data_IF_912059032260
#
_entry.id   IF_912059032260
#
_cell.length_a   1.000
_cell.length_b   1.000
_cell.length_c   1.000
_cell.angle_alpha   90.00
_cell.angle_beta   90.00
_cell.angle_gamma   90.00
#
_symmetry.space_group_name_H-M   'P 1'
#
loop_
_entity.id
_entity.type
_entity.pdbx_description
1 polymer ?
#
# COMPACT_ATOMS: atom_id res chain seq x y z
N UNK A 1 -15.91 52.70 -34.94
CA UNK A 1 -16.54 51.14 -34.90
C UNK A 1 -15.92 50.20 -34.31
N UNK A 2 -16.03 49.07 -33.62
CA UNK A 2 -14.94 48.19 -32.92
C UNK A 2 -14.55 46.98 -33.56
N UNK A 3 -13.85 46.09 -33.87
CA UNK A 3 -13.32 45.11 -31.89
C UNK A 3 -11.61 44.66 -32.34
N UNK A 4 -11.08 44.39 -31.36
CA UNK A 4 -10.81 44.62 -30.10
C UNK A 4 -10.24 43.02 -29.50
N UNK A 5 -9.18 42.43 -29.15
CA UNK A 5 -8.98 41.64 -28.44
C UNK A 5 -8.00 41.98 -27.52
N UNK A 6 -7.65 41.44 -26.22
CA UNK A 6 -6.83 41.68 -24.83
C UNK A 6 -6.83 40.48 -24.83
N UNK A 7 -5.12 40.62 -24.98
CA UNK A 7 -4.00 39.56 -24.64
C UNK A 7 -3.43 39.43 -23.20
N UNK A 8 -4.54 39.25 -22.18
CA UNK A 8 -4.00 39.03 -20.85
C UNK A 8 -2.82 38.40 -20.53
N UNK A 9 -1.71 38.48 -19.99
CA UNK A 9 -0.75 37.93 -19.72
C UNK A 9 -1.38 37.53 -18.17
N UNK A 10 -1.28 36.43 -17.95
CA UNK A 10 -1.13 35.98 -16.89
C UNK A 10 0.03 34.71 -16.79
N UNK A 11 0.53 35.54 -15.67
CA UNK A 11 1.59 34.11 -14.90
C UNK A 11 1.25 33.06 -14.26
N UNK A 12 1.68 31.83 -14.11
CA UNK A 12 1.28 31.05 -13.43
C UNK A 12 2.86 30.67 -12.83
N UNK A 13 3.49 31.37 -11.75
CA UNK A 13 4.20 30.84 -11.20
C UNK A 13 4.21 29.23 -10.39
N UNK A 14 4.46 28.52 -10.76
CA UNK A 14 4.46 27.22 -10.45
C UNK A 14 4.96 27.44 -9.23
N UNK A 15 4.68 27.77 -7.91
CA UNK A 15 5.42 27.33 -6.56
C UNK A 15 5.04 25.67 -6.05
N UNK A 16 6.25 25.23 -6.67
CA UNK A 16 5.97 23.85 -6.53
C UNK A 16 6.32 23.01 -5.08
N UNK A 17 5.65 23.09 -4.32
CA UNK A 17 5.41 22.44 -2.57
C UNK A 17 5.46 21.59 -2.86
N UNK A 18 6.62 20.11 -2.34
CA UNK A 18 6.44 18.84 -2.36
C UNK A 18 5.56 18.27 -1.26
N UNK A 19 4.10 18.21 -1.68
CA UNK A 19 2.80 17.10 -0.84
C UNK A 19 2.65 16.03 -1.07
N UNK A 20 3.04 15.33 -0.42
CA UNK A 20 2.68 13.55 -0.35
C UNK A 20 1.87 13.26 -1.83
N UNK A 21 2.71 12.65 -3.07
CA UNK A 21 1.73 12.39 -4.03
C UNK A 21 1.94 10.89 -4.00
N UNK A 22 1.33 9.98 -4.30
CA UNK A 22 1.04 8.47 -4.50
C UNK A 22 1.80 8.03 -5.43
N UNK A 23 2.78 7.04 -5.95
CA UNK A 23 3.14 7.01 -6.36
C UNK A 23 2.68 5.93 -8.34
N UNK A 24 1.41 5.86 -7.66
CA UNK A 24 0.65 5.06 -8.81
C UNK A 24 0.83 3.74 -8.56
N UNK A 25 1.94 2.61 -7.95
CA UNK A 25 2.23 1.47 -8.21
C UNK A 25 1.15 1.50 -7.19
N UNK A 26 0.73 1.95 -5.76
CA UNK A 26 -0.21 1.61 -4.59
C UNK A 26 -1.86 0.63 -5.29
N UNK A 27 -2.47 0.67 -6.59
CA UNK A 27 -3.34 0.42 -6.94
C UNK A 27 -2.90 -1.28 -8.41
N UNK A 28 -1.34 -1.51 -8.51
CA UNK A 28 -1.21 -2.83 -9.25
C UNK A 28 -2.25 -3.81 -9.00
N UNK A 29 -2.33 -4.15 -8.44
CA UNK A 29 -3.25 -5.18 -8.07
C UNK A 29 -4.50 -4.87 -7.55
N UNK A 30 -5.20 -3.84 -7.79
CA UNK A 30 -6.78 -3.65 -7.53
C UNK A 30 -7.75 -4.35 -8.88
N UNK A 31 -8.44 -5.38 -8.88
CA UNK A 31 -9.51 -5.31 -9.74
C UNK A 31 -10.18 -4.18 -10.09
N UNK A 32 -10.75 -3.88 -10.74
CA UNK A 32 -11.55 -2.57 -11.79
C UNK A 32 -13.26 -2.92 -12.19
N UNK A 33 -13.68 -2.39 -12.27
CA UNK A 33 -15.61 -3.00 -12.16
C UNK A 33 -15.84 -3.27 -14.18
N UNK A 34 -14.57 -3.13 -14.88
CA UNK A 34 -14.40 -3.38 -16.32
C UNK A 34 -13.75 -4.65 -16.49
N UNK A 35 -13.66 -5.66 -15.35
CA UNK A 35 -13.00 -6.78 -15.30
C UNK A 35 -11.41 -6.89 -15.43
N UNK A 36 -10.73 -5.56 -15.49
CA UNK A 36 -9.37 -5.53 -15.71
C UNK A 36 -8.33 -4.98 -14.57
N UNK A 37 -7.33 -5.08 -14.39
CA UNK A 37 -6.20 -4.53 -13.61
C UNK A 37 -5.32 -3.33 -14.15
N UNK A 38 -5.05 -2.72 -13.69
CA UNK A 38 -4.11 -1.63 -14.42
C UNK A 38 -2.94 -1.57 -13.21
N UNK A 39 -1.81 -1.60 -14.07
CA UNK A 39 -0.16 -1.75 -13.88
C UNK A 39 0.45 -0.32 -14.00
N UNK A 40 1.18 0.79 -13.13
CA UNK A 40 1.94 1.26 -12.97
C UNK A 40 3.24 1.18 -12.50
N UNK A 41 4.26 1.80 -13.32
CA UNK A 41 5.37 1.69 -12.69
C UNK A 41 6.27 3.35 -13.29
N UNK A 42 7.27 4.03 -12.51
CA UNK A 42 7.50 4.90 -12.81
C UNK A 42 8.51 4.94 -14.12
N UNK A 43 8.20 5.47 -15.05
CA UNK A 43 8.83 6.17 -16.31
C UNK A 43 9.90 7.14 -16.34
N UNK A 44 9.17 8.35 -15.47
CA UNK A 44 10.03 9.37 -16.08
C UNK A 44 11.06 9.67 -15.49
N UNK A 45 12.04 10.17 -15.98
CA UNK A 45 13.28 10.62 -15.36
C UNK A 45 13.64 12.37 -15.54
N UNK A 46 13.17 12.99 -14.35
CA UNK A 46 13.37 14.74 -14.63
C UNK A 46 12.36 15.09 -15.16
N UNK A 47 12.82 15.92 -16.68
CA UNK A 47 11.56 16.13 -17.08
C UNK A 47 11.55 15.47 -18.86
N UNK A 48 11.78 13.93 -18.49
CA UNK A 48 11.39 13.29 -19.75
C UNK A 48 10.96 12.01 -19.20
N UNK A 49 9.52 11.62 -19.82
CA UNK A 49 8.69 10.01 -19.58
C UNK A 49 9.25 9.61 -20.59
N UNK A 50 9.81 8.53 -20.48
CA UNK A 50 11.10 7.18 -21.20
C UNK A 50 9.91 6.93 -22.11
N UNK A 51 9.88 6.24 -22.98
CA UNK A 51 9.36 4.93 -23.59
C UNK A 51 9.88 3.57 -23.51
N UNK A 52 8.90 2.70 -23.30
CA UNK A 52 9.02 1.17 -22.98
C UNK A 52 9.32 0.62 -24.29
N UNK A 53 10.54 0.02 -24.32
CA UNK A 53 10.79 -0.95 -25.57
C UNK A 53 10.34 -2.18 -25.84
N UNK A 54 9.20 -1.93 -26.54
CA UNK A 54 8.19 -2.86 -26.85
C UNK A 54 8.50 -4.15 -27.51
N UNK A 55 9.48 -3.60 -28.48
CA UNK A 55 10.27 -3.95 -29.36
C UNK A 55 10.96 -5.48 -28.63
N UNK A 56 11.76 -5.50 -28.55
CA UNK A 56 12.12 -6.51 -27.15
C UNK A 56 11.65 -7.42 -27.23
N UNK A 57 10.35 -7.41 -26.74
CA UNK A 57 9.35 -7.97 -26.31
C UNK A 57 8.32 -8.74 -27.54
N UNK A 58 8.70 -8.35 -28.64
CA UNK A 58 8.16 -8.99 -30.12
C UNK A 58 7.04 -8.00 -30.50
N UNK A 59 7.03 -6.79 -29.91
CA UNK A 59 5.95 -5.51 -31.01
C UNK A 59 7.19 -5.15 -32.34
N UNK A 60 6.53 -4.67 -32.97
CA UNK A 60 6.93 -3.77 -34.36
C UNK A 60 7.43 -2.32 -33.81
N UNK A 61 8.46 -1.70 -34.61
CA UNK A 61 9.04 -0.53 -34.18
C UNK A 61 7.65 0.61 -33.51
N UNK A 62 6.98 0.69 -34.57
CA UNK A 62 5.61 1.74 -34.81
C UNK A 62 4.28 1.35 -33.88
N UNK A 63 4.19 -0.14 -33.00
CA UNK A 63 3.33 -0.48 -32.04
C UNK A 63 3.29 0.24 -30.86
N UNK A 64 2.48 0.64 -30.65
CA UNK A 64 2.25 1.66 -29.37
C UNK A 64 1.97 0.47 -27.96
N UNK A 65 1.66 -1.20 -28.15
CA UNK A 65 2.03 -1.87 -27.31
C UNK A 65 1.68 -3.07 -27.44
N UNK A 66 2.46 -3.73 -26.58
CA UNK A 66 2.25 -5.70 -27.14
C UNK A 66 1.33 -6.28 -26.13
N UNK A 67 0.59 -7.18 -26.36
CA UNK A 67 -0.02 -7.95 -25.92
C UNK A 67 0.88 -9.53 -25.68
N UNK A 68 -0.10 -10.30 -24.41
CA UNK A 68 0.25 -11.57 -24.17
C UNK A 68 1.89 -12.21 -23.46
N UNK A 69 1.95 -10.71 -23.44
CA UNK A 69 3.37 -10.83 -22.14
C UNK A 69 3.23 -11.23 -20.61
N UNK A 70 3.72 -11.82 -19.90
CA UNK A 70 4.25 -11.86 -18.35
C UNK A 70 5.14 -10.12 -18.16
N UNK A 71 4.31 -9.89 -16.66
CA UNK A 71 4.87 -8.90 -16.27
C UNK A 71 4.79 -9.37 -14.94
N UNK A 72 6.15 -9.48 -14.08
CA UNK A 72 6.35 -9.43 -12.78
C UNK A 72 6.91 -8.01 -12.15
N UNK A 73 5.99 -8.50 -10.90
CA UNK A 73 6.22 -7.18 -9.91
C UNK A 73 6.95 -7.19 -9.01
N UNK A 74 7.96 -6.10 -8.31
CA UNK A 74 8.77 -6.10 -7.37
C UNK A 74 8.46 -5.09 -6.45
N UNK A 75 8.85 -5.38 -5.28
CA UNK A 75 8.95 -3.77 -4.33
C UNK A 75 9.53 -4.38 -3.33
N UNK A 76 10.03 -3.05 -2.71
CA UNK A 76 11.13 -3.49 -1.46
C UNK A 76 10.71 -4.01 -0.11
N UNK A 77 10.99 -4.84 0.40
CA UNK A 77 10.76 -5.88 1.66
C UNK A 77 10.77 -4.92 3.01
N UNK A 78 11.06 -4.11 3.10
CA UNK A 78 11.16 -2.73 4.50
C UNK A 78 11.54 -1.57 3.98
N UNK A 79 10.68 -1.06 2.72
CA UNK A 79 10.94 0.48 2.24
C UNK A 79 12.09 0.75 1.27
N UNK A 80 13.06 -0.19 1.82
CA UNK A 80 14.19 0.19 0.73
C UNK A 80 14.53 -1.53 0.50
N UNK A 81 15.73 -1.75 -0.78
CA UNK A 81 16.05 -2.51 -0.75
C UNK A 81 16.81 -3.91 0.09
N UNK A 82 16.68 -5.29 -0.10
CA UNK A 82 16.30 -5.99 -1.41
C UNK A 82 14.71 -5.95 -2.04
N UNK A 83 14.35 -5.43 -3.62
CA UNK A 83 13.43 -5.87 -4.19
C UNK A 83 12.92 -7.27 -3.57
N UNK A 84 11.70 -7.61 -3.57
CA UNK A 84 10.97 -9.14 -3.78
C UNK A 84 10.16 -8.98 -4.42
N UNK A 85 9.82 -10.23 -5.26
CA UNK A 85 8.75 -10.26 -6.18
C UNK A 85 7.62 -10.55 -4.91
N UNK A 86 6.67 -9.50 -5.69
CA UNK A 86 5.23 -9.42 -4.79
C UNK A 86 4.16 -10.26 -5.54
N UNK A 87 4.35 -10.28 -6.88
CA UNK A 87 3.06 -10.54 -7.94
C UNK A 87 3.63 -10.82 -9.18
N UNK A 88 2.58 -11.02 -10.27
CA UNK A 88 2.63 -10.79 -11.47
C UNK A 88 1.17 -10.53 -12.30
N UNK A 89 1.78 -10.51 -13.26
CA UNK A 89 0.24 -10.27 -14.78
C UNK A 89 0.35 -11.90 -15.27
N UNK A 90 -0.27 -12.07 -15.51
CA UNK A 90 -0.42 -12.95 -16.83
C UNK A 90 -0.97 -12.49 -18.32
N UNK A 91 -0.74 -12.89 -19.51
CA UNK A 91 -0.70 -12.62 -20.98
C UNK A 91 -1.52 -11.09 -20.88
N UNK A 92 -0.53 -10.38 -20.04
CA UNK A 92 -0.53 -8.80 -20.29
C UNK A 92 -0.68 -8.08 -21.48
N UNK A 93 -0.97 -7.20 -20.87
CA UNK A 93 -1.32 -5.98 -22.57
C UNK A 93 -0.12 -4.37 -21.90
N UNK A 94 1.22 -4.55 -22.86
CA UNK A 94 2.05 -3.36 -21.96
C UNK A 94 2.32 -2.21 -23.60
N UNK A 95 2.04 -1.06 -23.16
CA UNK A 95 1.90 0.12 -23.74
C UNK A 95 3.48 0.75 -23.88
N UNK A 96 3.90 1.00 -24.79
CA UNK A 96 5.24 1.86 -25.13
C UNK A 96 5.26 3.36 -24.25
N UNK A 97 3.82 4.29 -24.43
CA UNK A 97 3.50 5.09 -24.08
C UNK A 97 3.00 5.08 -22.39
N UNK A 98 3.02 6.11 -21.86
CA UNK A 98 1.95 6.44 -20.90
C UNK A 98 0.32 6.33 -21.22
N UNK A 99 -0.96 5.68 -20.70
CA UNK A 99 -1.38 6.42 -20.98
C UNK A 99 -2.54 6.52 -19.81
N UNK A 100 -3.44 7.20 -20.14
CA UNK A 100 -4.16 8.00 -19.20
C UNK A 100 -6.16 7.29 -19.24
N UNK A 101 -6.25 7.40 -17.82
CA UNK A 101 -8.15 7.43 -18.23
C UNK A 101 -8.98 8.02 -18.14
N UNK A 102 -8.23 9.84 -18.40
CA UNK A 102 -9.12 10.38 -18.74
C UNK A 102 -10.28 10.87 -17.42
N UNK A 103 -11.32 11.50 -17.76
CA UNK A 103 -12.52 11.85 -16.40
C UNK A 103 -12.53 10.16 -15.87
N UNK A 104 -12.71 9.27 -16.52
CA UNK A 104 -13.28 8.06 -16.37
C UNK A 104 -12.23 7.04 -15.37
N UNK A 105 -12.24 7.26 -14.40
CA UNK A 105 -11.03 5.86 -13.66
C UNK A 105 -11.94 5.15 -13.87
N UNK A 106 -11.00 3.70 -13.67
CA UNK A 106 -11.78 2.37 -13.92
C UNK A 106 -12.16 2.04 -12.58
N UNK A 107 -11.86 2.61 -11.35
CA UNK A 107 -12.19 2.12 -9.95
C UNK A 107 -12.02 3.29 -9.35
N UNK A 108 -13.14 3.19 -8.12
CA UNK A 108 -13.03 4.79 -7.14
C UNK A 108 -11.71 4.44 -6.71
N UNK A 109 -11.34 3.77 -6.62
CA UNK A 109 -9.27 3.52 -5.71
C UNK A 109 -8.36 4.51 -6.71
N UNK A 110 -8.49 4.82 -7.99
CA UNK A 110 -7.87 4.72 -8.79
C UNK A 110 -8.25 6.71 -8.72
N UNK A 111 -9.63 7.16 -8.59
CA UNK A 111 -10.23 8.08 -8.58
C UNK A 111 -9.60 8.67 -7.16
N UNK A 112 -9.90 8.30 -6.29
CA UNK A 112 -9.53 8.61 -4.86
C UNK A 112 -8.11 9.36 -4.57
N UNK A 113 -7.00 7.74 -5.01
CA UNK A 113 -5.64 8.02 -4.98
C UNK A 113 -5.29 9.09 -6.13
N UNK A 114 -5.57 9.35 -6.95
CA UNK A 114 -5.34 10.64 -7.89
C UNK A 114 -4.71 9.70 -9.10
N UNK A 115 -5.00 8.42 -9.19
CA UNK A 115 -3.80 7.63 -9.57
C UNK A 115 -4.35 7.73 -11.43
N UNK A 116 -4.37 8.90 -12.36
CA UNK A 116 -4.72 9.12 -13.80
C UNK A 116 -4.32 8.08 -14.10
N UNK A 117 -2.75 7.54 -14.43
CA UNK A 117 -2.03 6.99 -15.51
C UNK A 117 -1.90 5.71 -15.16
N UNK A 118 -1.38 4.86 -16.51
CA UNK A 118 -1.24 3.15 -16.20
C UNK A 118 -0.05 2.64 -17.35
N UNK A 119 0.33 1.70 -17.30
CA UNK A 119 1.48 1.23 -18.38
C UNK A 119 1.15 -0.13 -18.63
N UNK A 120 0.07 -1.23 -17.87
CA UNK A 120 -0.15 -2.69 -17.68
C UNK A 120 -1.60 -2.52 -17.78
N UNK A 121 -2.43 -3.00 -19.06
CA UNK A 121 -3.56 -4.11 -18.40
C UNK A 121 -3.51 -5.36 -18.59
N UNK A 122 -3.83 -6.24 -17.86
CA UNK A 122 -4.18 -7.59 -17.43
C UNK A 122 -5.92 -7.82 -16.99
N UNK A 123 -6.50 -8.92 -17.54
CA UNK A 123 -7.73 -9.56 -16.65
C UNK A 123 -7.63 -9.29 -15.40
N UNK A 124 -8.39 -9.55 -14.81
CA UNK A 124 -8.02 -9.48 -13.05
C UNK A 124 -8.08 -11.05 -12.91
N UNK A 125 -8.38 -11.99 -13.89
CA UNK A 125 -8.00 -13.71 -13.34
C UNK A 125 -7.25 -14.00 -13.80
N UNK A 126 -6.16 -12.96 -14.45
CA UNK A 126 -4.83 -13.34 -15.00
C UNK A 126 -3.61 -12.75 -14.04
N UNK A 127 -4.05 -12.06 -12.90
CA UNK A 127 -3.42 -11.71 -12.20
C UNK A 127 -3.08 -11.86 -10.23
N UNK A 128 -2.09 -12.14 -10.30
CA UNK A 128 -1.87 -12.74 -8.73
C UNK A 128 -0.55 -12.51 -8.13
N UNK A 129 -1.60 -11.73 -7.02
CA UNK A 129 -0.96 -11.21 -5.72
C UNK A 129 -0.07 -11.76 -5.28
N UNK A 130 0.94 -12.35 -4.76
CA UNK A 130 1.57 -13.00 -3.20
C UNK A 130 1.45 -12.52 -2.59
N UNK A 131 1.23 -13.29 -1.13
CA UNK A 131 0.83 -12.67 0.15
C UNK A 131 2.32 -12.98 1.00
N UNK A 132 2.31 -11.83 2.00
CA UNK A 132 3.67 -11.56 1.99
C UNK A 132 4.38 -12.82 2.99
N UNK A 133 3.83 -14.08 3.16
CA UNK A 133 4.82 -15.18 3.46
C UNK A 133 4.94 -15.79 2.48
N UNK A 134 4.99 -15.45 1.29
CA UNK A 134 5.07 -16.19 -0.05
C UNK A 134 6.35 -15.28 -0.92
N UNK A 135 6.27 -14.08 -0.36
CA UNK A 135 7.28 -13.16 -0.82
C UNK A 135 8.70 -13.45 -0.19
N UNK A 136 9.51 -14.40 -0.97
CA UNK A 136 10.70 -14.79 -0.61
C UNK A 136 11.68 -14.91 -1.52
N UNK A 137 11.14 -14.31 -2.96
CA UNK A 137 11.85 -14.18 -4.42
C UNK A 137 12.91 -13.10 -4.40
N UNK A 138 13.91 -12.53 -3.47
CA UNK A 138 14.36 -11.58 -3.65
C UNK A 138 15.49 -10.89 -4.71
N UNK A 139 15.69 -9.79 -5.47
CA UNK A 139 16.50 -9.66 -6.03
C UNK A 139 17.51 -9.44 -5.85
N UNK A 140 18.58 -9.86 -6.26
CA UNK A 140 20.23 -9.35 -6.10
C UNK A 140 20.82 -8.32 -6.95
N UNK A 141 21.97 -7.32 -6.64
CA UNK A 141 22.18 -6.33 -7.37
C UNK A 141 23.50 -6.37 -8.35
N UNK A 142 23.58 -6.19 -9.58
CA UNK A 142 24.81 -6.29 -10.58
C UNK A 142 24.54 -5.93 -11.78
N UNK A 143 25.44 -6.00 -12.78
CA UNK A 143 25.15 -6.29 -14.14
C UNK A 143 24.57 -7.23 -14.38
N UNK A 144 23.18 -7.64 -15.36
CA UNK A 144 22.67 -8.47 -15.94
C UNK A 144 21.39 -8.67 -14.61
N UNK A 145 21.00 -8.00 -13.67
CA UNK A 145 20.42 -7.52 -12.68
C UNK A 145 19.21 -6.39 -12.60
N UNK A 146 18.39 -6.01 -12.38
CA UNK A 146 17.52 -4.98 -12.60
C UNK A 146 18.21 -3.61 -11.41
N UNK A 147 18.14 -2.92 -13.22
CA UNK A 147 19.28 -1.31 -12.72
C UNK A 147 18.27 -0.24 -12.18
N UNK A 148 18.91 1.00 -12.42
CA UNK A 148 18.09 2.34 -11.76
C UNK A 148 17.15 2.80 -12.64
N UNK A 149 16.34 1.69 -13.72
CA UNK A 149 14.89 1.82 -14.01
C UNK A 149 13.75 0.89 -13.57
N UNK A 150 13.11 1.70 -13.71
CA UNK A 150 11.13 0.69 -12.12
C UNK A 150 11.57 -0.49 -12.90
N UNK A 151 11.56 -0.64 -14.35
CA UNK A 151 11.44 -1.86 -15.20
C UNK A 151 12.62 -2.25 -15.94
N UNK A 152 12.62 -3.97 -16.28
CA UNK A 152 14.49 -4.51 -16.41
C UNK A 152 13.58 -5.78 -17.97
N UNK A 153 14.44 -5.87 -18.50
CA UNK A 153 13.70 -7.35 -19.21
C UNK A 153 14.57 -8.49 -18.86
N UNK A 154 13.92 -9.07 -18.17
CA UNK A 154 14.03 -10.28 -17.19
C UNK A 154 15.29 -11.43 -18.50
N UNK A 155 15.16 -11.28 -19.55
CA UNK A 155 15.47 -12.56 -20.22
C UNK A 155 16.73 -11.66 -21.58
N UNK A 156 17.04 -10.55 -21.18
CA UNK A 156 18.07 -10.30 -21.55
C UNK A 156 19.25 -10.28 -20.94
N UNK A 157 19.26 -11.47 -19.97
CA UNK A 157 20.67 -10.97 -19.42
C UNK A 157 21.32 -12.06 -19.62
N UNK A 158 22.49 -11.86 -19.47
CA UNK A 158 23.64 -12.88 -19.51
C UNK A 158 24.70 -13.29 -18.48
N UNK A 159 24.02 -12.52 -16.64
CA UNK A 159 24.32 -13.22 -15.46
C UNK A 159 23.50 -14.63 -15.27
N UNK A 160 24.28 -15.76 -15.04
CA UNK A 160 23.64 -16.73 -14.88
C UNK A 160 22.63 -16.72 -13.34
N UNK A 161 23.15 -15.91 -12.29
CA UNK A 161 22.01 -16.09 -10.74
C UNK A 161 21.04 -15.13 -11.85
N UNK A 162 20.94 -14.03 -12.56
CA UNK A 162 19.89 -13.64 -12.70
C UNK A 162 18.91 -14.49 -14.11
N UNK A 163 19.69 -15.42 -14.67
CA UNK A 163 18.47 -16.02 -15.35
C UNK A 163 18.53 -17.72 -14.43
N UNK A 164 19.09 -17.60 -13.49
CA UNK A 164 18.54 -18.92 -12.47
C UNK A 164 17.54 -18.67 -11.34
N UNK A 165 17.23 -16.80 -11.48
CA UNK A 165 16.45 -16.33 -10.61
C UNK A 165 14.69 -16.76 -11.68
N UNK A 166 15.13 -15.90 -12.89
CA UNK A 166 13.63 -15.78 -13.88
C UNK A 166 13.41 -17.28 -13.85
N UNK A 167 14.20 -18.22 -14.04
CA UNK A 167 13.62 -19.67 -14.46
C UNK A 167 12.77 -19.89 -13.06
N UNK A 168 13.58 -19.79 -11.81
CA UNK A 168 12.52 -19.93 -10.89
C UNK A 168 11.30 -19.50 -10.57
N UNK A 169 11.29 -18.02 -10.89
CA UNK A 169 10.16 -17.45 -10.85
C UNK A 169 8.82 -17.70 -12.12
N UNK A 170 9.52 -18.13 -13.25
CA UNK A 170 8.61 -18.53 -14.53
C UNK A 170 7.62 -20.02 -14.20
N UNK A 171 9.13 -20.65 -12.84
CA UNK A 171 8.32 -22.32 -12.83
C UNK A 171 7.59 -22.21 -11.39
N UNK A 172 7.40 -21.16 -10.52
CA UNK A 172 6.53 -21.04 -9.74
C UNK A 172 5.32 -20.22 -10.16
N UNK A 173 5.04 -18.94 -11.23
CA UNK A 173 4.07 -18.98 -12.02
C UNK A 173 3.48 -19.88 -12.80
N UNK A 174 4.14 -20.47 -13.49
CA UNK A 174 3.54 -21.73 -13.97
C UNK A 174 2.59 -22.81 -13.55
N UNK A 175 3.50 -23.33 -11.83
CA UNK A 175 3.30 -23.95 -11.57
C UNK A 175 1.82 -24.00 -10.28
N UNK A 176 2.52 -22.66 -9.65
CA UNK A 176 1.73 -22.18 -8.16
C UNK A 176 1.95 -22.50 -7.35
N UNK A 177 3.31 -23.30 -7.26
CA UNK A 177 4.15 -24.40 -6.26
C UNK A 177 5.06 -23.52 -5.42
N UNK A 178 5.25 -23.26 -4.48
CA UNK A 178 6.88 -21.83 -3.77
C UNK A 178 7.74 -23.73 -3.52
N UNK A 179 8.49 -23.64 -4.76
CA UNK A 179 9.59 -24.36 -4.78
C UNK A 179 10.14 -24.21 -3.35
N UNK A 180 10.60 -25.22 -2.27
CA UNK A 180 11.47 -25.03 -1.10
C UNK A 180 12.49 -24.25 -1.32
N UNK A 181 12.48 -22.94 -0.73
CA UNK A 181 13.90 -21.87 -1.27
C UNK A 181 15.09 -23.01 -0.49
N UNK A 182 16.11 -23.49 -1.30
CA UNK A 182 17.58 -24.31 -1.07
C UNK A 182 17.84 -22.90 -0.06
N UNK A 183 18.10 -23.33 0.95
CA UNK A 183 18.86 -22.95 2.54
C UNK A 183 20.55 -22.88 2.07
N UNK A 184 20.99 -21.72 1.15
CA UNK A 184 21.77 -21.20 1.27
C UNK A 184 22.51 -21.48 2.96
N UNK A 185 23.44 -21.83 3.41
CA UNK A 185 23.67 -22.47 4.85
C UNK A 185 23.93 -21.60 5.57
N UNK A 186 23.02 -20.81 6.52
CA UNK A 186 23.30 -20.23 7.55
C UNK A 186 23.22 -21.16 8.73
N UNK A 187 23.73 -20.36 9.93
CA UNK A 187 24.27 -21.71 11.32
C UNK A 187 23.32 -21.81 12.11
N UNK A 188 23.70 -23.17 12.25
CA UNK A 188 22.42 -23.56 13.24
C UNK A 188 23.17 -24.11 14.63
N UNK A 189 21.70 -23.25 14.99
CA UNK A 189 21.94 -22.48 16.78
C UNK A 189 20.87 -21.62 17.05
N UNK A 190 19.33 -22.15 16.91
CA UNK A 190 18.29 -21.05 17.48
C UNK A 190 16.80 -22.59 17.83
N UNK A 191 16.50 -22.52 19.26
CA UNK A 191 15.72 -23.65 19.51
C UNK A 191 14.55 -23.65 19.46
N UNK A 192 13.90 -24.88 19.15
CA UNK A 192 12.89 -25.10 18.31
C UNK A 192 11.57 -25.16 19.79
N UNK A 193 10.86 -23.78 19.92
CA UNK A 193 9.31 -24.26 20.56
C UNK A 193 8.19 -23.76 19.42
N UNK A 194 7.72 -25.23 19.70
CA UNK A 194 6.44 -25.03 19.15
C UNK A 194 5.41 -24.44 20.14
N UNK A 195 4.48 -23.65 19.31
CA UNK A 195 2.67 -23.24 20.26
C UNK A 195 1.41 -23.15 18.93
N UNK A 196 0.76 -23.15 19.65
CA UNK A 196 -0.64 -23.41 19.22
C UNK A 196 -0.55 -22.17 18.68
N UNK A 197 -2.06 -22.22 17.23
CA UNK A 197 -2.31 -21.37 17.08
C UNK A 197 -3.15 -21.55 15.32
N UNK A 198 -3.23 -22.59 14.60
CA UNK A 198 -3.25 -22.91 13.40
C UNK A 198 -4.83 -22.66 13.04
N UNK A 199 -5.66 -22.68 14.24
CA UNK A 199 -7.15 -21.82 14.18
C UNK A 199 -7.13 -20.61 13.72
N UNK A 200 -6.21 -19.56 14.57
CA UNK A 200 -6.23 -18.13 14.39
C UNK A 200 -5.69 -17.69 13.37
N UNK A 201 -4.93 -18.73 12.46
CA UNK A 201 -4.21 -18.19 11.53
C UNK A 201 -5.32 -17.75 10.11
N UNK A 202 -6.23 -18.88 9.93
CA UNK A 202 -6.92 -18.25 8.62
C UNK A 202 -7.99 -17.09 8.91
N UNK A 203 -7.93 -16.42 9.75
CA UNK A 203 -9.06 -15.46 10.13
C UNK A 203 -7.78 -14.15 9.43
N UNK A 204 -6.76 -14.60 10.52
CA UNK A 204 -5.55 -13.60 10.95
C UNK A 204 -4.77 -13.19 9.30
N UNK A 205 -4.72 -14.29 8.28
CA UNK A 205 -3.90 -14.06 6.83
C UNK A 205 -5.14 -13.49 5.83
N UNK A 206 -6.31 -13.80 6.62
CA UNK A 206 -7.52 -12.97 5.86
C UNK A 206 -7.64 -11.24 5.89
N UNK A 207 -7.36 -11.01 7.09
CA UNK A 207 -7.78 -9.67 7.35
C UNK A 207 -6.20 -8.95 6.61
N UNK A 208 -5.03 -9.05 6.67
CA UNK A 208 -3.86 -9.02 6.75
C UNK A 208 -3.82 -8.38 5.01
N UNK A 209 -4.28 -9.56 4.49
CA UNK A 209 -4.73 -9.94 2.67
C UNK A 209 -5.62 -8.65 1.88
N UNK A 210 -6.66 -8.59 2.98
CA UNK A 210 -8.23 -7.55 2.50
C UNK A 210 -7.66 -6.43 2.89
N UNK A 211 -7.20 -5.52 4.20
CA UNK A 211 -6.90 -4.57 4.88
C UNK A 211 -6.11 -3.82 4.83
N UNK A 212 -4.70 -4.54 4.77
CA UNK A 212 -3.31 -3.64 4.74
C UNK A 212 -2.55 -4.14 3.53
N UNK A 213 -2.47 -4.72 2.94
CA UNK A 213 -1.70 -4.49 1.31
C UNK A 213 -2.82 -3.70 0.21
N UNK A 214 -3.67 -3.03 0.45
CA UNK A 214 -4.39 -2.09 0.22
C UNK A 214 -5.20 -0.93 1.02
N UNK A 215 -4.39 0.14 1.03
CA UNK A 215 -4.92 1.38 1.39
C UNK A 215 -6.55 1.97 1.50
N UNK A 216 -7.27 0.80 1.72
CA UNK A 216 -9.03 0.74 1.97
C UNK A 216 -9.53 1.75 1.82
N UNK A 217 -10.50 2.45 1.27
CA UNK A 217 -10.94 3.53 1.21
C UNK A 217 -11.96 3.62 2.34
N UNK A 218 -11.71 2.94 2.93
CA UNK A 218 -12.68 3.01 4.43
C UNK A 218 -12.13 3.82 5.26
N UNK A 219 -10.43 3.70 5.16
CA UNK A 219 -9.27 3.97 6.47
C UNK A 219 -9.23 5.40 6.17
N UNK A 220 -9.22 6.17 5.03
CA UNK A 220 -8.94 8.10 4.35
C UNK A 220 -10.94 7.89 5.24
N UNK A 221 -11.41 7.49 4.74
CA UNK A 221 -12.71 8.14 5.03
C UNK A 221 -13.25 8.05 6.52
N UNK A 222 -12.62 6.57 7.06
CA UNK A 222 -12.76 6.79 9.05
C UNK A 222 -12.33 8.15 9.55
N UNK A 223 -10.79 8.32 8.62
CA UNK A 223 -9.78 8.87 9.54
C UNK A 223 -10.30 10.56 9.27
N UNK A 224 -11.31 10.80 8.03
CA UNK A 224 -11.63 11.76 7.38
C UNK A 224 -12.99 12.45 8.44
N UNK A 225 -13.78 11.18 8.43
CA UNK A 225 -14.77 11.37 9.34
C UNK A 225 -14.63 12.11 11.18
N UNK A 226 -13.62 11.12 11.85
CA UNK A 226 -12.93 11.28 13.04
C UNK A 226 -11.75 12.66 13.02
N UNK A 227 -11.40 13.30 11.80
CA UNK A 227 -10.88 14.48 11.85
C UNK A 227 -11.74 15.73 12.25
N UNK A 228 -13.07 15.58 11.00
CA UNK A 228 -13.96 16.46 11.45
C UNK A 228 -14.83 16.46 12.87
N UNK A 229 -14.93 15.36 13.47
CA UNK A 229 -15.27 15.04 14.78
C UNK A 229 -14.78 16.10 15.74
N UNK A 230 -13.32 15.70 16.04
CA UNK A 230 -12.25 16.13 16.36
C UNK A 230 -12.33 18.06 16.32
N UNK A 231 -12.39 18.42 14.88
CA UNK A 231 -12.10 19.89 14.56
C UNK A 231 -14.00 20.36 15.29
N UNK A 232 -15.20 19.46 14.80
CA UNK A 232 -16.14 19.87 15.34
C UNK A 232 -16.71 20.18 16.81
N UNK A 233 -15.66 19.44 17.82
CA UNK A 233 -15.60 19.64 19.13
C UNK A 233 -14.93 20.43 19.79
N UNK A 234 -13.29 20.42 19.53
CA UNK A 234 -12.59 21.40 19.88
C UNK A 234 -11.62 22.47 18.97
N UNK A 235 -12.49 23.82 19.55
CA UNK A 235 -12.06 24.85 19.11
C UNK A 235 -10.43 24.62 19.30
N UNK A 236 -9.56 24.99 18.20
CA UNK A 236 -7.70 24.65 18.35
C UNK A 236 -7.70 23.48 18.72
N UNK A 237 -7.73 22.36 17.66
CA UNK A 237 -7.44 21.27 17.20
C UNK A 237 -6.21 21.49 16.32
N UNK A 238 -4.99 20.91 16.79
CA UNK A 238 -4.02 20.76 15.36
C UNK A 238 -3.84 19.35 14.97
N UNK A 239 -3.09 19.04 13.95
CA UNK A 239 -2.82 18.04 12.91
C UNK A 239 -1.50 17.60 13.18
N UNK A 240 -0.47 17.70 13.56
CA UNK A 240 0.90 17.56 13.16
C UNK A 240 0.84 16.84 12.26
N UNK A 241 1.81 17.05 11.51
CA UNK A 241 2.70 16.21 10.22
C UNK A 241 3.07 14.67 11.29
N UNK A 242 2.41 13.56 10.44
CA UNK A 242 2.94 11.85 10.83
C UNK A 242 4.20 11.51 10.12
N UNK A 243 4.33 10.33 10.46
CA UNK A 243 5.65 10.15 10.11
C UNK A 243 5.56 8.84 9.24
N UNK A 244 5.13 7.87 10.02
CA UNK A 244 4.53 6.37 9.22
C UNK A 244 3.22 5.86 10.13
N UNK A 245 2.53 6.67 10.57
CA UNK A 245 1.65 6.36 11.74
C UNK A 245 0.31 7.04 11.20
N UNK A 246 -0.96 6.93 10.88
CA UNK A 246 -1.94 7.56 10.03
C UNK A 246 -2.60 8.66 10.43
N UNK A 247 -2.30 9.25 11.95
CA UNK A 247 -3.01 9.96 11.90
C UNK A 247 -2.21 11.01 14.21
N UNK A 248 -1.81 12.23 13.69
CA UNK A 248 -1.94 12.91 14.97
C UNK A 248 -2.71 13.84 15.30
N UNK A 249 -3.29 14.30 16.96
CA UNK A 249 -3.85 14.75 17.06
C UNK A 249 -3.69 15.81 17.96
N UNK A 250 -3.30 17.00 18.69
CA UNK A 250 -3.34 17.81 19.40
C UNK A 250 -4.28 18.75 19.97
N UNK A 251 -5.42 18.80 21.45
CA UNK A 251 -6.44 19.33 21.29
C UNK A 251 -5.43 20.30 22.50
N UNK A 252 -5.81 22.27 22.59
CA UNK A 252 -4.79 22.89 23.65
C UNK A 252 -4.84 21.99 24.72
N UNK A 253 -3.56 22.29 25.40
CA UNK A 253 -3.57 22.04 26.92
C UNK A 253 -3.74 20.26 26.98
N UNK A 254 -3.62 19.67 25.91
CA UNK A 254 -3.37 18.35 25.96
C UNK A 254 -2.04 17.82 25.47
N UNK A 255 -1.66 16.71 25.86
CA UNK A 255 0.02 16.26 25.00
C UNK A 255 -1.32 15.38 23.62
N UNK A 256 -0.27 15.24 23.01
CA UNK A 256 -0.23 14.55 21.44
C UNK A 256 -0.68 13.81 21.33
N UNK A 257 -1.76 13.15 20.86
CA UNK A 257 -2.29 11.82 20.59
C UNK A 257 -1.96 11.41 19.25
N UNK A 258 -1.11 10.03 19.53
CA UNK A 258 -0.67 9.01 17.63
C UNK A 258 -2.28 8.28 17.98
N UNK A 259 -2.97 8.44 16.67
CA UNK A 259 -3.98 7.51 16.32
C UNK A 259 -3.36 6.47 15.24
N UNK A 260 -4.13 5.02 15.65
CA UNK A 260 -4.10 4.17 14.08
C UNK A 260 -5.05 3.31 13.48
N UNK A 261 -5.38 3.91 12.26
CA UNK A 261 -6.78 4.07 12.04
C UNK A 261 -7.14 2.53 11.04
N UNK A 262 -7.73 1.75 11.81
CA UNK A 262 -8.56 0.74 10.90
C UNK A 262 -9.80 0.06 11.10
N UNK A 263 -10.49 0.28 9.64
CA UNK A 263 -11.47 -0.17 9.46
C UNK A 263 -12.16 -1.74 8.85
N UNK A 264 -13.17 -1.84 9.98
CA UNK A 264 -13.76 -3.14 11.10
C UNK A 264 -15.01 -3.40 10.21
N UNK A 265 -15.16 -4.70 10.41
CA UNK A 265 -16.70 -5.14 10.62
C UNK A 265 -16.57 -5.92 11.94
N UNK A 266 -17.84 -6.25 12.54
CA UNK A 266 -17.98 -7.02 13.75
C UNK A 266 -17.50 -8.09 13.69
N UNK A 267 -17.04 -8.70 12.79
CA UNK A 267 -16.50 -9.95 13.01
C UNK A 267 -14.76 -9.98 13.05
N UNK A 268 -14.16 -9.11 12.70
CA UNK A 268 -12.96 -8.21 12.47
C UNK A 268 -12.14 -7.10 13.55
N UNK A 269 -13.32 -6.63 14.07
CA UNK A 269 -12.45 -6.12 15.35
C UNK A 269 -11.53 -6.26 16.36
N UNK A 270 -11.87 -7.44 17.14
CA UNK A 270 -10.55 -8.19 17.63
C UNK A 270 -9.06 -8.52 17.49
N UNK A 271 -9.55 -8.27 15.85
CA UNK A 271 -8.49 -8.79 14.87
C UNK A 271 -7.31 -7.24 14.61
N UNK A 272 -8.11 -6.18 14.22
CA UNK A 272 -8.08 -4.62 13.84
C UNK A 272 -6.96 -4.15 14.92
N UNK A 273 -7.48 -4.57 16.57
CA UNK A 273 -6.91 -4.08 17.43
C UNK A 273 -5.54 -5.19 18.25
N UNK A 274 -5.72 -5.79 17.50
CA UNK A 274 -4.75 -6.72 17.70
C UNK A 274 -3.17 -6.06 16.90
N UNK A 275 -3.40 -5.36 15.64
CA UNK A 275 -2.50 -5.42 14.78
C UNK A 275 -1.77 -3.84 14.73
N UNK A 276 -3.19 -3.16 15.29
CA UNK A 276 -2.99 -1.71 15.51
C UNK A 276 -1.85 -1.42 16.96
N UNK A 277 -2.24 -2.39 17.63
CA UNK A 277 -1.34 -2.40 19.01
C UNK A 277 0.08 -2.90 18.85
N UNK A 278 0.49 -3.88 17.91
CA UNK A 278 1.59 -4.33 16.84
C UNK A 278 2.37 -3.05 16.47
N UNK A 279 1.63 -1.98 15.34
CA UNK A 279 2.26 -1.34 14.73
C UNK A 279 2.32 -0.12 15.52
N UNK A 280 1.46 0.44 16.63
CA UNK A 280 1.62 1.69 17.77
C UNK A 280 2.64 1.26 18.45
N UNK A 281 2.83 -0.03 19.08
CA UNK A 281 4.31 -0.49 20.04
C UNK A 281 5.09 -0.06 19.20
N UNK A 282 5.46 -0.59 17.79
CA UNK A 282 6.64 -0.84 16.98
C UNK A 282 7.21 0.91 16.22
N UNK A 283 5.84 1.87 16.22
CA UNK A 283 5.89 2.89 15.98
C UNK A 283 6.56 3.63 17.16
N UNK A 284 6.08 3.73 18.82
CA UNK A 284 6.47 3.85 20.16
C UNK A 284 7.67 3.66 19.95
N UNK A 285 8.44 2.86 19.69
CA UNK A 285 9.80 2.63 19.85
C UNK A 285 10.81 2.92 18.91
N UNK A 286 10.44 3.15 17.49
CA UNK A 286 11.01 3.89 16.46
C UNK A 286 11.09 5.29 16.62
N UNK A 287 10.27 5.86 16.55
CA UNK A 287 10.14 7.12 16.96
C UNK A 287 10.34 7.82 19.10
N UNK A 288 10.35 6.66 19.81
CA UNK A 288 10.77 7.17 21.05
C UNK A 288 9.62 7.91 21.90
N UNK A 289 8.06 7.44 21.33
CA UNK A 289 6.92 8.16 21.81
C UNK A 289 6.56 8.15 22.89
N UNK A 290 5.82 8.70 24.03
CA UNK A 290 5.66 8.88 25.45
C UNK A 290 4.29 9.59 25.32
N UNK A 291 3.12 9.66 24.03
CA UNK A 291 2.18 10.45 24.38
C UNK A 291 1.09 9.37 24.23
N UNK A 292 -0.22 9.60 24.91
CA UNK A 292 -1.47 8.53 24.22
C UNK A 292 -1.35 7.89 23.34
N UNK A 293 -1.57 6.79 22.97
CA UNK A 293 -2.20 6.18 21.72
C UNK A 293 -3.46 5.64 21.53
N UNK A 294 -3.83 6.16 20.69
CA UNK A 294 -6.10 5.40 20.40
C UNK A 294 -5.73 4.88 18.87
N UNK A 295 -6.76 3.67 19.26
CA UNK A 295 -6.99 2.65 18.17
C UNK A 295 -8.54 3.32 17.34
N UNK A 296 -8.37 3.85 16.40
CA UNK A 296 -9.80 4.00 15.72
C UNK A 296 -9.90 2.55 14.96
N UNK A 297 -11.38 2.46 15.09
CA UNK A 297 -12.06 1.42 14.81
C UNK A 297 -13.32 1.61 14.09
N UNK A 298 -13.65 1.57 12.68
CA UNK A 298 -15.01 1.61 11.81
C UNK A 298 -16.40 0.88 12.79
N UNK A 299 -16.63 -0.43 13.27
CA UNK A 299 -17.03 -0.87 14.24
C UNK A 299 -17.36 -0.74 15.84
N UNK A 300 -18.27 -0.28 16.66
CA UNK A 300 -18.58 -0.55 17.94
C UNK A 300 -18.12 -1.42 18.23
N UNK A 301 -17.03 -1.36 19.56
CA UNK A 301 -16.03 -2.18 20.56
C UNK A 301 -17.20 -2.87 21.58
N UNK A 302 -18.01 -3.36 21.10
CA UNK A 302 -19.37 -3.93 22.42
C UNK A 302 -18.77 -5.50 23.29
N UNK A 303 -17.76 -5.90 22.84
CA UNK A 303 -17.50 -7.04 23.65
C UNK A 303 -15.87 -6.69 24.93
N UNK A 304 -16.38 -6.84 26.06
CA UNK A 304 -15.30 -6.64 26.88
C UNK A 304 -13.98 -7.26 26.53
N UNK A 305 -13.90 -8.39 26.02
CA UNK A 305 -12.55 -8.98 25.96
C UNK A 305 -12.07 -8.20 25.03
N UNK A 306 -12.48 -7.47 23.99
CA UNK A 306 -12.20 -6.64 22.95
C UNK A 306 -11.34 -5.27 23.61
N UNK A 307 -12.10 -4.71 24.08
CA UNK A 307 -12.35 -3.43 24.88
C UNK A 307 -11.06 -3.88 26.35
N UNK A 308 -10.72 -4.30 26.96
CA UNK A 308 -10.14 -4.97 27.74
C UNK A 308 -8.39 -5.38 27.08
N UNK A 309 -8.49 -5.97 25.67
CA UNK A 309 -6.90 -6.31 25.21
C UNK A 309 -6.48 -4.61 24.71
N UNK A 310 -7.57 -3.48 24.14
CA UNK A 310 -6.53 -2.55 24.12
C UNK A 310 -6.34 -1.70 25.60
N UNK A 311 -7.45 -1.80 26.36
CA UNK A 311 -6.90 -0.96 27.89
C UNK A 311 -5.97 -1.61 28.85
N UNK A 312 -5.67 -2.98 28.95
CA UNK A 312 -4.84 -3.83 29.22
C UNK A 312 -3.37 -3.20 28.75
N UNK A 313 -3.57 -3.06 27.63
CA UNK A 313 -1.93 -2.50 26.82
C UNK A 313 -1.96 -0.81 26.67
N UNK A 314 -2.74 -0.26 27.63
CA UNK A 314 -2.30 1.19 27.43
C UNK A 314 -2.98 2.05 26.33
N UNK A 315 -3.35 1.09 25.75
CA UNK A 315 -4.24 2.12 24.27
C UNK A 315 -5.62 2.49 24.44
N UNK A 316 -6.12 3.66 23.69
CA UNK A 316 -7.13 4.10 23.96
C UNK A 316 -8.25 3.19 22.80
N UNK A 317 -9.30 3.49 22.81
CA UNK A 317 -10.42 2.81 21.60
C UNK A 317 -11.20 3.84 21.37
N UNK A 318 -11.64 4.06 19.63
CA UNK A 318 -12.23 5.03 18.82
C UNK A 318 -13.19 3.87 18.08
N UNK A 319 -14.80 4.86 18.20
CA UNK A 319 -15.16 4.18 17.02
C UNK A 319 -16.73 5.12 16.53
N UNK A 320 -17.42 4.82 15.66
CA UNK A 320 -18.71 5.56 15.29
C UNK A 320 -19.81 5.69 16.00
N UNK A 321 -20.41 6.49 16.85
CA UNK A 321 -21.53 6.46 17.85
C UNK A 321 -22.12 7.70 17.37
N UNK A 322 -23.65 7.45 17.25
CA UNK A 322 -24.94 8.85 16.85
C UNK A 322 -24.13 9.19 15.40
N UNK A 323 -23.86 10.34 15.72
CA UNK A 323 -23.71 11.40 14.86
C UNK A 323 -21.91 11.98 15.06
N UNK A 324 -21.62 11.26 15.32
CA UNK A 324 -19.84 11.17 16.38
C UNK A 324 -19.41 10.35 16.19
N UNK A 325 -18.28 10.34 17.35
CA UNK A 325 -17.25 9.36 17.57
C UNK A 325 -17.41 8.97 19.60
N UNK A 326 -17.48 8.15 19.58
CA UNK A 326 -17.03 7.94 21.07
C UNK A 326 -15.46 7.42 21.37
N UNK A 327 -15.06 7.92 22.18
CA UNK A 327 -13.40 7.48 22.62
C UNK A 327 -13.44 7.19 23.95
N UNK A 328 -13.16 6.38 24.15
CA UNK A 328 -12.85 5.73 25.59
C UNK A 328 -11.43 5.13 25.93
N UNK A 329 -10.67 5.67 27.14
CA UNK A 329 -8.97 5.69 27.24
C UNK A 329 -8.97 4.40 28.67
N UNK A 330 -7.90 3.73 28.77
CA UNK A 330 -7.78 2.43 29.79
C UNK A 330 -8.14 2.92 31.16
N UNK A 331 -8.50 3.94 31.77
CA UNK A 331 -8.55 4.95 32.89
C UNK A 331 -10.38 4.80 33.19
N UNK A 332 -11.03 4.55 31.93
CA UNK A 332 -12.46 4.76 31.73
C UNK A 332 -13.06 6.14 31.88
N UNK A 333 -11.75 7.47 31.50
CA UNK A 333 -12.40 8.47 30.59
C UNK A 333 -12.93 8.36 29.03
N UNK A 334 -14.17 8.62 29.15
CA UNK A 334 -14.64 9.55 27.92
C UNK A 334 -13.93 10.35 26.96
N UNK A 335 -13.89 10.83 25.77
CA UNK A 335 -13.88 11.69 24.93
C UNK A 335 -12.30 12.00 24.57
N UNK A 336 -12.09 12.49 23.43
CA UNK A 336 -10.95 13.23 23.40
C UNK A 336 -10.28 14.76 23.79
#
# INVERSE_FOLDING_TARGET
MPVGRRTTRRSAAADFRFSKAFCGEECNFVPCEDGFVYGHFETIKGQRDRQVRIERLGAGLADDYVDGIDIVWTAPTRGNDPRTVVGWFRNARLYRHRQEFGEDFPSDRHRRDDISSFRVRARSDDVFLLSVNQRRFNLERGPGWSGQASWWYAEDTADRDAAEFVATVRTLMDTGRIAPVARRSRNRNAGRKRRAGAAAGHPYQRYLRAYEMTVHPRHDGLQKRFVAHLAGRHRGVDFPSCARDDLRYVVKGKACVMVEVKPTEASTVRFAIRTAIGQLLDYRQDQGWTGPQLILVETEVTRADDLRLAFDNGFGLAWPSGRGFEVVWPDGRRGC
#
